data_IF_549470752306
#
_entry.id   IF_549470752306
#
_cell.length_a   1.000
_cell.length_b   1.000
_cell.length_c   1.000
_cell.angle_alpha   90.00
_cell.angle_beta   90.00
_cell.angle_gamma   90.00
#
_symmetry.space_group_name_H-M   'P 1'
#
loop_
_entity.id
_entity.type
_entity.pdbx_description
1 polymer ?
#
# COMPACT_ATOMS: atom_id res chain seq x y z
N UNK A 1 10.46 -9.62 -2.64
CA UNK A 1 8.70 -9.36 -3.08
C UNK A 1 8.07 -10.48 -2.19
N UNK A 2 7.78 -10.21 -1.24
CA UNK A 2 6.84 -11.35 -0.55
C UNK A 2 5.39 -11.87 -1.25
N UNK A 3 4.54 -12.42 -0.75
CA UNK A 3 3.69 -12.52 -1.07
C UNK A 3 2.48 -11.81 -1.26
N UNK A 4 2.44 -11.21 -0.06
CA UNK A 4 1.28 -10.19 0.19
C UNK A 4 1.84 -9.01 -0.81
N UNK A 5 2.96 -8.30 -0.63
CA UNK A 5 3.64 -7.75 -1.78
C UNK A 5 3.06 -8.20 -2.86
N UNK A 6 3.18 -8.83 -3.61
CA UNK A 6 2.95 -9.06 -5.06
C UNK A 6 1.22 -9.14 -5.21
N UNK A 7 0.37 -9.84 -4.05
CA UNK A 7 -0.93 -9.27 -4.17
C UNK A 7 -1.76 -8.06 -4.43
N UNK A 8 -0.83 -6.82 -3.44
CA UNK A 8 -0.91 -5.66 -3.14
C UNK A 8 -0.70 -4.75 -4.14
N UNK A 9 0.62 -5.54 -4.89
CA UNK A 9 0.62 -4.18 -6.13
C UNK A 9 -0.35 -4.90 -7.50
N UNK A 10 -0.67 -6.32 -7.33
CA UNK A 10 -1.48 -6.90 -8.53
C UNK A 10 -2.91 -5.68 -8.26
N UNK A 11 -3.31 -5.51 -7.23
CA UNK A 11 -4.32 -5.40 -6.60
C UNK A 11 -4.32 -4.03 -6.78
N UNK A 12 -3.13 -3.30 -6.46
CA UNK A 12 -3.07 -1.59 -7.46
C UNK A 12 -3.00 -1.43 -8.63
N UNK A 13 -2.88 -2.66 -9.35
CA UNK A 13 -2.70 -2.52 -10.37
C UNK A 13 -3.95 -2.84 -11.37
N UNK A 14 -4.86 -2.93 -10.89
CA UNK A 14 -6.44 -3.47 -11.30
C UNK A 14 -6.74 -2.47 -10.88
N UNK A 15 -7.00 -1.46 -10.03
CA UNK A 15 -7.69 -0.40 -9.20
C UNK A 15 -7.34 1.17 -9.93
N UNK A 16 -5.75 0.59 -10.38
CA UNK A 16 -5.50 1.59 -11.13
C UNK A 16 -4.56 2.76 -10.42
N UNK A 17 -3.76 2.32 -9.59
CA UNK A 17 -3.32 3.24 -8.42
C UNK A 17 -1.88 2.33 -8.40
N UNK A 18 -1.54 2.44 -9.65
CA UNK A 18 0.08 2.18 -9.82
C UNK A 18 0.60 2.79 -9.61
N UNK A 19 1.84 2.79 -9.07
CA UNK A 19 2.85 3.75 -8.21
C UNK A 19 2.30 4.91 -6.98
N UNK A 20 1.72 5.04 -6.68
CA UNK A 20 0.73 5.53 -5.69
C UNK A 20 0.96 5.87 -4.68
N UNK A 21 1.70 4.49 -3.79
CA UNK A 21 2.22 4.50 -2.72
C UNK A 21 2.68 3.25 -2.80
N UNK A 22 4.57 3.25 -1.71
CA UNK A 22 5.62 1.86 -2.43
C UNK A 22 4.44 0.88 -1.39
N UNK A 23 4.32 -0.23 -1.92
CA UNK A 23 3.99 -1.59 -2.01
C UNK A 23 4.10 -1.86 -0.21
N UNK A 24 5.15 -1.83 -0.09
CA UNK A 24 5.51 -2.47 1.68
C UNK A 24 4.88 -1.63 2.55
N UNK A 25 4.94 -0.22 1.95
CA UNK A 25 4.12 0.90 3.04
C UNK A 25 2.23 0.37 3.23
N UNK A 26 2.14 0.30 2.37
CA UNK A 26 0.34 -0.12 2.15
C UNK A 26 0.40 -1.64 2.59
N UNK A 27 1.44 -2.20 2.40
CA UNK A 27 1.03 -3.67 3.37
C UNK A 27 1.45 -3.58 5.14
N UNK A 28 2.24 -2.51 5.38
CA UNK A 28 2.46 -2.36 6.97
C UNK A 28 1.04 -1.34 7.44
N UNK A 29 0.64 -0.69 6.35
CA UNK A 29 -0.59 0.30 6.91
C UNK A 29 -2.09 -1.29 7.19
N UNK A 30 -1.84 -1.96 6.23
CA UNK A 30 -3.24 -3.43 6.62
C UNK A 30 -2.58 -4.04 7.50
N UNK A 31 -1.55 -4.32 7.96
CA UNK A 31 -0.78 -4.96 9.06
C UNK A 31 -1.31 -4.36 10.08
N UNK A 32 -1.07 -2.88 10.44
CA UNK A 32 -1.50 -2.10 11.60
C UNK A 32 -3.03 -2.29 12.15
N UNK A 33 -3.69 -2.24 11.25
CA UNK A 33 -5.38 -2.35 11.36
C UNK A 33 -5.68 -4.25 11.21
N UNK A 34 -4.62 -5.16 10.65
CA UNK A 34 -5.11 -6.61 10.56
C UNK A 34 -3.46 -7.02 10.63
N UNK A 35 -3.46 -7.79 12.04
CA UNK A 35 -2.10 -8.05 12.30
C UNK A 35 -1.61 -8.94 11.50
N UNK A 36 -2.63 -10.19 11.09
CA UNK A 36 -2.39 -11.41 10.48
C UNK A 36 -3.13 -10.95 9.31
N UNK A 37 -2.90 -11.48 7.67
CA UNK A 37 -3.73 -10.72 6.52
C UNK A 37 -4.62 -12.18 6.20
N UNK A 38 -3.66 -13.25 6.42
CA UNK A 38 -4.73 -14.59 5.69
C UNK A 38 -6.09 -14.90 6.67
N UNK A 39 -6.67 -13.91 7.26
CA UNK A 39 -7.92 -14.19 7.98
C UNK A 39 -8.74 -13.48 6.79
N UNK A 40 -8.19 -12.69 6.07
CA UNK A 40 -9.15 -11.88 5.13
C UNK A 40 -9.57 -12.60 3.34
N UNK A 41 -10.76 -12.47 3.80
CA UNK A 41 -11.23 -12.64 2.57
C UNK A 41 -10.69 -11.89 1.20
N UNK A 42 -10.56 -12.75 -0.14
CA UNK A 42 -9.99 -11.74 -1.11
C UNK A 42 -10.89 -10.42 -1.37
N UNK A 43 -12.25 -10.38 -1.06
CA UNK A 43 -13.23 -8.73 -1.16
C UNK A 43 -12.39 -7.88 -0.03
N UNK A 44 -12.23 -8.58 1.39
CA UNK A 44 -12.08 -7.49 2.43
C UNK A 44 -10.10 -7.16 2.28
N UNK A 45 -9.59 -8.23 1.67
CA UNK A 45 -8.00 -8.17 1.20
C UNK A 45 -7.72 -6.52 -0.11
N UNK A 46 -8.75 -6.82 -0.65
CA UNK A 46 -9.04 -6.07 -1.86
C UNK A 46 -9.08 -4.67 -1.71
N UNK A 47 -10.06 -4.35 -0.36
CA UNK A 47 -10.55 -3.11 0.20
C UNK A 47 -10.01 -2.26 0.69
N UNK A 48 -8.93 -3.78 1.70
CA UNK A 48 -7.99 -3.09 2.50
C UNK A 48 -6.66 -2.47 2.31
N UNK A 49 -6.72 -3.61 0.99
CA UNK A 49 -4.97 -2.81 -0.11
C UNK A 49 -5.32 -1.35 -0.95
N UNK A 50 -6.77 -1.18 -1.23
CA UNK A 50 -6.88 -0.07 -1.79
C UNK A 50 -7.15 1.55 -0.60
N UNK A 51 -8.09 0.83 0.58
CA UNK A 51 -7.99 2.06 1.61
C UNK A 51 -6.13 2.09 1.76
N UNK A 52 -6.01 1.47 2.67
CA UNK A 52 -4.14 1.62 2.55
C UNK A 52 -3.07 1.82 1.62
N UNK A 53 -3.51 1.99 0.50
CA UNK A 53 -3.40 2.85 -0.56
C UNK A 53 -3.73 3.93 -0.43
N UNK A 54 -4.30 4.10 -0.74
CA UNK A 54 -4.81 6.16 -0.75
C UNK A 54 -4.60 6.60 0.69
N UNK A 55 -4.56 6.02 1.66
CA UNK A 55 -3.98 6.85 3.25
C UNK A 55 -2.63 6.71 2.75
N UNK A 56 -1.63 5.91 2.48
CA UNK A 56 -0.29 6.17 2.24
C UNK A 56 0.16 6.86 1.22
N UNK A 57 -0.74 7.37 0.18
CA UNK A 57 -0.14 8.64 -0.32
C UNK A 57 -0.83 9.95 0.00
N UNK A 58 -1.81 9.75 1.10
CA UNK A 58 -2.12 11.31 1.65
C UNK A 58 -1.48 11.29 2.70
N UNK A 59 -0.28 10.22 3.34
CA UNK A 59 0.60 10.67 4.21
C UNK A 59 1.92 11.75 4.15
N UNK A 60 1.60 12.75 4.98
CA UNK A 60 2.97 13.89 4.61
C UNK A 60 4.05 13.51 4.90
N UNK A 61 4.60 12.50 5.54
CA UNK A 61 5.30 11.52 6.15
C UNK A 61 6.06 11.20 4.57
N UNK A 62 5.25 10.45 3.72
CA UNK A 62 5.42 9.92 2.66
C UNK A 62 5.78 11.67 1.17
N UNK A 63 5.07 11.80 1.50
CA UNK A 63 5.46 13.02 0.38
C UNK A 63 6.78 13.75 0.97
N UNK A 64 7.49 13.69 2.06
CA UNK A 64 8.79 14.07 2.11
C UNK A 64 10.03 13.19 2.29
N UNK A 65 9.07 12.12 2.06
CA UNK A 65 10.21 10.91 2.04
C UNK A 65 10.85 10.63 0.30
N UNK A 66 9.11 10.85 -0.54
CA UNK A 66 9.86 10.46 -1.80
C UNK A 66 10.54 12.59 -2.24
N UNK A 67 10.19 12.98 -1.60
CA UNK A 67 11.21 14.60 -2.19
C UNK A 67 12.47 14.19 -2.12
N UNK A 68 12.72 13.44 -1.14
CA UNK A 68 14.35 13.34 -0.10
C UNK A 68 15.12 12.14 -1.33
N UNK A 69 14.12 11.43 -1.34
CA UNK A 69 14.58 10.31 -2.20
C UNK A 69 14.95 10.74 -3.49
N UNK A 70 14.07 11.49 -4.40
CA UNK A 70 13.98 12.20 -6.08
C UNK A 70 15.08 13.41 -5.95
N UNK A 71 15.28 13.61 -4.52
CA UNK A 71 16.80 15.30 -4.39
C UNK A 71 16.26 16.05 -4.80
N UNK A 72 14.98 16.34 -5.11
CA UNK A 72 13.64 17.52 -5.25
C UNK A 72 13.93 18.13 -3.75
N UNK A 73 14.68 19.02 -3.63
CA UNK A 73 15.11 20.39 -2.68
C UNK A 73 14.34 21.99 -3.62
#
# INVERSE_FOLDING_TARGET
>A
MNHYQAMIREQMASSGLIGVAPVAHVEALMRLENPCLDHLSPVEFAREAATAAKEAAASPVYAAQVADTLGVR
#
